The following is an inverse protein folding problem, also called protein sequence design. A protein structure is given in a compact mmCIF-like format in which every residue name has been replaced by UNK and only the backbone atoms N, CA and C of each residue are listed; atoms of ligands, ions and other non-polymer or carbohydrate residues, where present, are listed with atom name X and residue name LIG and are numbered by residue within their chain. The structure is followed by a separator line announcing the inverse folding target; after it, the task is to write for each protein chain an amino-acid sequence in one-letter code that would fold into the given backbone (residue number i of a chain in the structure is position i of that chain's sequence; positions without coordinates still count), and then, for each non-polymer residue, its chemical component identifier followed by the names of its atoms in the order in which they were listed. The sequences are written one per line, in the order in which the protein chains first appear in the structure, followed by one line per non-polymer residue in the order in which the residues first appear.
data_IF_354104938471
#
_entry.id   IF_354104938471
#
_cell.length_a   1.000
_cell.length_b   1.000
_cell.length_c   1.000
_cell.angle_alpha   90.00
_cell.angle_beta   90.00
_cell.angle_gamma   90.00
#
_symmetry.space_group_name_H-M   'P 1'
#
loop_
_entity.id
_entity.type
_entity.pdbx_description
1 polymer ?
#
# COMPACT_ATOMS: atom_id res chain seq x y z
N UNK A 1 -70.97 29.21 29.82
CA UNK A 1 -70.16 28.44 31.20
C UNK A 1 -70.44 26.93 30.68
N UNK A 2 -69.73 26.46 30.13
CA UNK A 2 -69.36 25.01 30.03
C UNK A 2 -68.41 24.86 29.31
N UNK A 3 -67.36 24.56 30.24
CA UNK A 3 -65.93 23.84 29.55
C UNK A 3 -66.05 22.40 28.79
N UNK A 4 -66.07 22.09 27.86
CA UNK A 4 -65.77 20.94 26.84
C UNK A 4 -64.32 19.68 26.83
N UNK A 5 -64.25 19.26 27.78
CA UNK A 5 -62.42 18.87 27.78
C UNK A 5 -62.09 17.90 26.04
N UNK A 6 -61.35 18.44 25.45
CA UNK A 6 -60.88 17.65 24.58
C UNK A 6 -60.15 16.54 25.19
N UNK A 7 -60.61 15.13 24.64
CA UNK A 7 -59.79 14.06 24.74
C UNK A 7 -58.54 13.89 23.80
N UNK A 8 -57.25 13.93 24.02
CA UNK A 8 -56.00 13.94 23.35
C UNK A 8 -56.08 12.11 22.84
N UNK A 9 -56.26 11.38 21.94
CA UNK A 9 -56.26 10.45 21.63
C UNK A 9 -54.57 10.08 21.46
N UNK A 10 -53.91 9.60 22.13
CA UNK A 10 -52.62 9.01 22.33
C UNK A 10 -52.16 8.49 21.19
N UNK A 11 -51.87 8.84 20.06
CA UNK A 11 -50.83 8.48 18.85
C UNK A 11 -49.53 7.61 18.96
N UNK A 12 -49.55 6.08 19.21
CA UNK A 12 -48.40 5.53 19.41
C UNK A 12 -47.19 5.63 18.45
N UNK A 13 -46.85 6.87 18.57
CA UNK A 13 -45.11 7.10 17.64
C UNK A 13 -44.30 5.88 17.95
N UNK A 14 -43.89 5.24 17.14
CA UNK A 14 -42.69 4.21 17.40
C UNK A 14 -41.15 5.87 17.31
N UNK A 15 -41.19 5.95 18.60
CA UNK A 15 -40.09 6.92 18.56
C UNK A 15 -38.61 5.75 18.44
N UNK A 16 -37.90 5.88 17.34
CA UNK A 16 -36.84 5.89 17.06
C UNK A 16 -36.12 6.59 17.81
N UNK A 17 -35.36 6.22 18.96
CA UNK A 17 -34.26 6.68 19.41
C UNK A 17 -33.07 6.89 18.83
N UNK A 18 -33.05 7.88 18.13
CA UNK A 18 -31.81 8.40 17.49
C UNK A 18 -30.92 8.62 19.11
N UNK A 19 -30.33 7.91 18.77
CA UNK A 19 -29.01 8.41 20.25
C UNK A 19 -28.16 9.21 19.33
N UNK A 20 -28.16 10.13 19.62
CA UNK A 20 -27.09 11.19 19.31
C UNK A 20 -26.35 11.19 20.49
N UNK A 21 -24.70 10.57 19.93
CA UNK A 21 -23.35 10.67 20.35
C UNK A 21 -23.53 12.32 21.35
N UNK A 22 -23.16 12.38 22.19
CA UNK A 22 -22.90 13.34 23.32
C UNK A 22 -21.81 14.08 22.07
N UNK A 23 -21.86 14.79 21.96
CA UNK A 23 -20.96 15.86 21.20
C UNK A 23 -20.31 16.52 22.34
N UNK A 24 -19.13 15.73 23.17
CA UNK A 24 -18.09 16.65 23.66
C UNK A 24 -17.53 17.41 23.18
N UNK A 25 -17.87 18.73 23.74
CA UNK A 25 -16.44 19.52 23.01
C UNK A 25 -15.55 19.60 23.01
N UNK A 26 -14.79 19.81 21.82
CA UNK A 26 -13.55 19.16 21.74
C UNK A 26 -12.93 20.52 21.68
N UNK A 27 -11.97 20.82 22.99
CA UNK A 27 -11.32 22.13 23.11
C UNK A 27 -10.52 22.22 21.61
N UNK A 28 -9.99 23.22 21.16
CA UNK A 28 -9.48 23.61 19.70
C UNK A 28 -7.69 23.11 20.38
N UNK A 29 -7.35 22.26 20.07
CA UNK A 29 -6.18 22.08 19.69
C UNK A 29 -5.49 20.47 20.44
N UNK A 30 -6.36 19.30 20.43
CA UNK A 30 -6.09 18.14 20.44
C UNK A 30 -6.29 17.25 19.24
N UNK A 31 -5.45 17.03 18.00
CA UNK A 31 -5.69 16.07 16.99
C UNK A 31 -6.15 14.91 18.16
N UNK A 32 -6.86 13.84 17.37
CA UNK A 32 -7.07 12.76 17.64
C UNK A 32 -6.59 11.89 18.17
N UNK A 33 -5.93 11.92 18.92
CA UNK A 33 -4.79 11.12 20.13
C UNK A 33 -3.58 9.66 19.20
N UNK A 34 -2.67 10.51 18.33
CA UNK A 34 -1.98 9.12 18.15
C UNK A 34 -1.81 8.77 19.86
N UNK A 35 -1.40 7.22 19.66
CA UNK A 35 -1.39 6.47 20.62
C UNK A 35 0.01 6.98 21.24
N UNK A 36 0.45 7.55 22.51
CA UNK A 36 1.71 8.33 22.93
C UNK A 36 2.86 6.79 22.30
N UNK A 37 3.92 7.69 21.77
CA UNK A 37 4.71 6.40 22.01
C UNK A 37 5.39 5.98 22.46
N UNK A 38 4.86 4.85 23.48
CA UNK A 38 5.26 4.15 24.36
C UNK A 38 6.68 3.56 23.82
N UNK A 39 8.05 4.17 24.33
CA UNK A 39 8.99 3.12 24.48
C UNK A 39 8.25 2.65 25.31
N UNK A 40 8.12 1.65 24.75
CA UNK A 40 8.07 0.01 25.64
C UNK A 40 9.29 -0.20 25.92
N UNK A 41 10.02 -0.36 27.53
CA UNK A 41 11.31 -1.01 27.71
C UNK A 41 11.16 -2.54 27.18
N UNK A 42 12.00 -3.31 26.85
CA UNK A 42 12.09 -4.34 26.18
C UNK A 42 11.90 -5.07 27.72
N UNK A 43 10.70 -5.70 27.49
CA UNK A 43 10.06 -6.94 28.60
C UNK A 43 11.48 -7.92 28.10
N UNK A 44 11.80 -8.48 29.75
CA UNK A 44 13.31 -9.28 29.78
C UNK A 44 12.92 -10.48 29.08
N UNK A 45 12.55 -11.09 27.67
CA UNK A 45 12.38 -12.09 27.30
C UNK A 45 13.04 -13.34 27.83
N UNK A 46 12.34 -14.34 28.26
CA UNK A 46 12.93 -15.53 29.02
C UNK A 46 13.23 -16.51 28.13
N UNK A 47 13.02 -16.50 26.49
CA UNK A 47 12.81 -16.48 25.79
C UNK A 47 13.97 -16.45 24.83
N UNK A 48 14.52 -17.85 23.94
CA UNK A 48 15.62 -17.27 22.71
C UNK A 48 14.94 -15.94 22.13
N UNK A 49 15.83 -15.29 21.40
CA UNK A 49 15.20 -14.74 20.44
C UNK A 49 14.62 -15.63 19.20
N UNK A 50 13.76 -15.29 18.47
CA UNK A 50 13.25 -15.79 17.43
C UNK A 50 13.93 -15.81 16.20
N UNK A 51 14.33 -16.64 15.04
CA UNK A 51 15.07 -16.71 14.45
C UNK A 51 14.18 -16.52 12.85
N UNK A 52 14.91 -16.07 12.13
CA UNK A 52 13.68 -14.94 11.45
C UNK A 52 14.37 -15.45 10.08
N UNK A 53 13.47 -15.98 9.35
CA UNK A 53 14.32 -16.43 7.54
C UNK A 53 13.59 -15.41 6.99
N UNK A 54 14.51 -15.27 5.37
CA UNK A 54 13.89 -14.14 4.68
C UNK A 54 12.41 -14.06 4.31
N UNK A 55 11.63 -15.59 4.19
CA UNK A 55 10.55 -15.54 3.97
C UNK A 55 9.63 -15.30 4.81
N UNK A 56 10.17 -15.39 6.32
CA UNK A 56 9.16 -15.15 7.34
C UNK A 56 9.46 -13.25 7.35
N UNK A 57 10.27 -12.91 7.12
CA UNK A 57 10.21 -11.39 7.04
C UNK A 57 9.43 -10.87 6.39
N UNK A 58 9.20 -11.14 5.09
CA UNK A 58 8.46 -11.07 3.61
C UNK A 58 7.23 -10.91 4.26
N UNK A 59 6.45 -12.42 4.55
CA UNK A 59 5.53 -12.30 5.80
C UNK A 59 4.94 -11.22 6.56
N UNK A 60 6.07 -10.89 7.18
CA UNK A 60 5.84 -10.07 8.39
C UNK A 60 5.47 -8.63 7.76
N UNK A 61 6.59 -8.25 6.88
CA UNK A 61 6.55 -6.56 6.42
C UNK A 61 5.00 -6.30 5.67
N UNK A 62 4.49 -7.71 4.78
CA UNK A 62 3.40 -7.39 4.02
C UNK A 62 2.25 -7.24 4.87
N UNK A 63 2.50 -7.76 6.58
CA UNK A 63 1.20 -6.85 7.24
C UNK A 63 1.30 -5.87 7.83
N UNK A 64 2.69 -5.43 8.05
CA UNK A 64 3.03 -3.86 8.50
C UNK A 64 3.21 -2.84 7.67
N UNK A 65 3.80 -3.26 6.04
CA UNK A 65 4.22 -2.18 5.62
C UNK A 65 2.84 -1.30 5.08
N UNK A 66 2.90 -0.49 5.34
CA UNK A 66 1.53 0.78 4.92
C UNK A 66 1.39 1.24 3.49
N UNK A 67 2.48 0.85 2.34
CA UNK A 67 2.46 1.11 1.23
C UNK A 67 1.71 0.11 0.59
N UNK A 68 2.02 -1.30 0.84
CA UNK A 68 1.43 -2.59 0.78
C UNK A 68 -0.11 -2.20 0.90
N UNK A 69 -0.17 -2.48 2.47
CA UNK A 69 -1.55 -2.79 2.81
C UNK A 69 -2.84 -1.23 2.05
N UNK A 70 -1.93 0.10 1.44
CA UNK A 70 -2.75 1.03 1.22
C UNK A 70 -3.09 0.52 -0.56
N UNK A 71 -2.06 -0.06 -1.16
CA UNK A 71 -2.46 -0.97 -2.58
C UNK A 71 -3.63 -1.95 -2.31
N UNK A 72 -3.53 -2.66 -1.20
CA UNK A 72 -4.57 -3.99 -1.25
C UNK A 72 -5.68 -3.16 -1.13
N UNK A 73 -5.58 -2.52 0.00
CA UNK A 73 -6.93 -1.45 0.26
C UNK A 73 -7.90 -1.09 -0.86
N UNK A 74 -6.69 -0.40 -1.44
CA UNK A 74 -6.74 0.71 -3.09
C UNK A 74 -7.81 -0.92 -4.31
N UNK A 75 -7.29 -1.80 -4.35
CA UNK A 75 -7.88 -2.92 -5.19
C UNK A 75 -9.05 -3.39 -3.69
N UNK A 76 -9.30 -3.98 -3.60
CA UNK A 76 -10.33 -4.43 -2.58
C UNK A 76 -11.76 -2.93 -2.46
N UNK A 77 -11.38 -2.00 -2.48
CA UNK A 77 -12.45 -0.41 -3.50
C UNK A 77 -12.85 -0.45 -4.51
N UNK A 78 -11.73 -0.72 -5.01
CA UNK A 78 -12.09 -0.87 -6.92
C UNK A 78 -12.86 -1.96 -7.06
N UNK A 79 -12.72 -3.44 -6.36
CA UNK A 79 -13.53 -4.88 -6.31
C UNK A 79 -15.39 -4.17 -5.95
N UNK A 80 -15.08 -3.02 -4.83
CA UNK A 80 -16.86 -2.69 -4.31
C UNK A 80 -17.21 -1.67 -5.20
N UNK A 81 -16.46 -1.17 -5.78
CA UNK A 81 -16.81 -0.01 -7.04
C UNK A 81 -17.44 -1.08 -8.37
N UNK A 82 -16.89 -2.09 -8.36
CA UNK A 82 -17.51 -3.35 -9.28
C UNK A 82 -18.56 -3.70 -9.23
N UNK A 83 -18.89 -4.04 -7.92
CA UNK A 83 -20.67 -4.69 -7.49
C UNK A 83 -21.16 -3.20 -7.23
N UNK A 84 -20.73 -2.19 -7.20
CA UNK A 84 -21.67 -0.90 -6.92
C UNK A 84 -21.92 -0.36 -8.27
N UNK A 85 -21.10 -0.91 -9.56
CA UNK A 85 -21.23 -0.76 -11.00
C UNK A 85 -22.18 -1.42 -11.47
N UNK A 86 -22.08 -2.66 -11.14
CA UNK A 86 -23.47 -3.83 -11.69
C UNK A 86 -24.20 -3.36 -10.70
N UNK A 87 -24.91 -3.09 -9.51
CA UNK A 87 -25.85 -3.06 -8.84
C UNK A 87 -26.70 -1.73 -9.32
N UNK A 88 -25.79 -0.45 -9.63
CA UNK A 88 -26.48 0.73 -9.79
C UNK A 88 -27.10 0.48 -11.34
N UNK A 89 -27.02 -0.91 -12.25
CA UNK A 89 -27.90 -0.68 -13.53
C UNK A 89 -29.39 -1.74 -13.18
N UNK A 90 -29.88 -2.15 -11.73
CA UNK A 90 -30.58 -2.53 -11.17
C UNK A 90 -31.93 -1.46 -10.72
N UNK A 91 -32.76 -2.20 -10.84
CA UNK A 91 -33.93 -0.78 -10.76
C UNK A 91 -33.58 -0.57 -8.87
N UNK A 92 -34.01 0.59 -7.98
CA UNK A 92 -34.34 0.65 -6.68
C UNK A 92 -35.02 0.82 -6.34
N UNK A 93 -35.54 0.59 -5.02
CA UNK A 93 -37.00 0.41 -4.32
C UNK A 93 -36.41 1.43 -3.27
N UNK A 94 -37.77 2.28 -2.76
CA UNK A 94 -37.23 3.16 -1.45
C UNK A 94 -38.71 3.33 -0.93
N UNK A 95 -38.78 3.57 0.30
CA UNK A 95 -39.81 4.14 1.38
C UNK A 95 -40.02 5.04 1.51
N UNK A 96 -40.84 6.57 1.14
CA UNK A 96 -40.97 7.87 1.46
C UNK A 96 -42.48 7.91 2.28
N UNK A 97 -42.18 8.22 3.64
CA UNK A 97 -42.65 9.23 3.99
C UNK A 97 -42.85 10.98 4.32
N UNK A 98 -43.82 11.49 3.86
CA UNK A 98 -43.52 12.91 4.19
C UNK A 98 -45.15 13.33 4.52
N UNK A 99 -45.17 13.97 5.40
CA UNK A 99 -46.36 14.97 6.17
C UNK A 99 -46.49 16.49 5.68
N UNK A 100 -46.96 16.54 4.12
CA UNK A 100 -47.30 18.31 4.20
C UNK A 100 -47.97 19.41 4.91
N UNK A 101 -47.67 20.03 5.49
CA UNK A 101 -48.34 21.08 6.60
C UNK A 101 -48.33 22.95 5.77
N UNK A 102 -49.48 22.88 4.76
CA UNK A 102 -49.36 24.71 4.73
C UNK A 102 -50.76 25.16 5.84
N UNK A 103 -50.09 26.75 5.60
CA UNK A 103 -50.79 27.28 6.30
C UNK A 103 -51.81 27.86 5.33
N UNK A 104 -53.30 27.81 5.90
CA UNK A 104 -54.71 28.64 5.08
C UNK A 104 -54.75 30.26 5.31
N UNK A 105 -55.09 30.12 4.28
CA UNK A 105 -55.69 31.60 4.03
C UNK A 105 -56.71 32.08 5.30
N UNK A 106 -56.23 32.87 6.10
CA UNK A 106 -57.20 33.37 7.43
C UNK A 106 -57.54 34.71 7.49
N UNK A 107 -59.01 35.46 7.61
CA UNK A 107 -58.58 36.76 7.54
C UNK A 107 -57.18 37.84 8.10
N UNK A 108 -56.41 37.39 9.31
CA UNK A 108 -55.22 37.31 9.85
C UNK A 108 -53.93 36.88 8.99
N UNK A 109 -54.08 36.07 8.37
CA UNK A 109 -52.62 35.62 7.30
C UNK A 109 -52.29 36.53 6.47
N UNK A 110 -51.33 37.40 6.34
CA UNK A 110 -50.35 37.99 5.16
C UNK A 110 -49.94 37.33 4.06
N UNK A 111 -49.79 35.78 4.24
CA UNK A 111 -49.00 35.16 3.09
C UNK A 111 -50.04 33.91 2.71
N UNK A 112 -49.39 33.63 1.43
CA UNK A 112 -50.02 32.36 1.11
C UNK A 112 -48.98 31.15 0.81
N UNK A 113 -49.03 30.36 1.57
CA UNK A 113 -47.38 29.23 0.99
C UNK A 113 -47.66 28.44 -0.39
N UNK A 114 -48.96 27.58 -0.20
CA UNK A 114 -49.35 26.66 -1.45
C UNK A 114 -50.50 26.49 -1.77
N UNK A 115 -51.25 27.05 -1.17
CA UNK A 115 -52.81 27.19 -1.42
C UNK A 115 -53.93 28.53 -0.64
N UNK A 116 -54.41 28.76 -1.28
CA UNK A 116 -55.57 29.65 0.24
C UNK A 116 -56.38 28.98 1.49
N UNK A 117 -56.34 27.62 1.53
CA UNK A 117 -57.66 27.07 2.28
C UNK A 117 -56.03 26.05 2.94
N UNK A 118 -55.20 26.39 2.81
CA UNK A 118 -54.34 24.92 3.58
C UNK A 118 -54.28 23.71 3.21
N UNK A 119 -53.32 22.65 3.46
CA UNK A 119 -53.01 21.46 3.11
C UNK A 119 -52.60 20.83 3.78
N UNK A 120 -52.28 19.48 3.99
CA UNK A 120 -52.73 18.67 5.59
C UNK A 120 -52.33 17.24 4.36
N UNK A 121 -51.35 17.29 3.80
CA UNK A 121 -51.28 15.78 3.18
C UNK A 121 -50.15 14.89 4.03
N UNK A 122 -50.66 14.03 3.95
CA UNK A 122 -49.92 12.53 4.16
C UNK A 122 -49.50 11.64 2.90
N UNK A 123 -47.97 11.64 3.10
CA UNK A 123 -47.89 10.75 1.69
C UNK A 123 -47.00 9.57 2.54
N UNK A 124 -47.19 7.94 1.81
CA UNK A 124 -46.79 7.27 2.16
C UNK A 124 -46.60 6.31 0.71
N UNK A 125 -45.23 6.29 0.38
CA UNK A 125 -44.82 6.37 -1.19
C UNK A 125 -44.18 4.65 -0.85
N UNK A 126 -44.65 3.29 -1.62
CA UNK A 126 -43.39 2.70 -2.58
C UNK A 126 -42.66 3.00 -4.00
N UNK A 127 -41.50 3.47 -3.90
CA UNK A 127 -41.41 3.63 -5.05
C UNK A 127 -40.17 3.08 -5.81
N UNK A 128 -40.64 2.55 -6.86
CA UNK A 128 -39.90 1.76 -7.82
C UNK A 128 -39.01 3.06 -8.58
N UNK A 129 -37.78 2.81 -9.12
CA UNK A 129 -37.16 3.85 -9.83
C UNK A 129 -36.26 2.92 -10.44
N UNK A 130 -36.06 2.98 -12.26
CA UNK A 130 -34.95 2.29 -12.76
C UNK A 130 -35.08 2.87 -13.76
N UNK A 131 -33.22 2.70 -14.73
CA UNK A 131 -33.19 3.45 -16.04
C UNK A 131 -32.65 2.71 -16.49
N UNK A 132 -33.01 3.03 -18.37
CA UNK A 132 -32.89 2.34 -19.23
C UNK A 132 -32.35 2.90 -20.03
N UNK A 133 -30.72 2.70 -20.16
CA UNK A 133 -30.12 3.64 -20.80
C UNK A 133 -29.09 2.98 -22.04
N UNK A 134 -28.54 3.17 -22.87
CA UNK A 134 -27.73 2.73 -24.07
C UNK A 134 -26.20 1.82 -22.83
N UNK A 135 -26.11 2.23 -21.34
CA UNK A 135 -25.12 1.54 -20.74
C UNK A 135 -25.53 0.40 -20.08
N UNK A 136 -27.03 0.72 -20.20
CA UNK A 136 -27.39 -0.80 -19.25
C UNK A 136 -27.81 -2.01 -20.26
N UNK A 137 -27.45 -1.97 -21.71
CA UNK A 137 -27.11 -2.81 -22.97
C UNK A 137 -25.68 -3.25 -22.59
N UNK A 138 -25.35 -2.63 -22.99
CA UNK A 138 -23.52 -2.41 -23.51
C UNK A 138 -22.80 -2.55 -21.87
N UNK A 139 -23.34 -2.39 -20.81
CA UNK A 139 -22.73 -2.83 -19.25
C UNK A 139 -21.26 -1.78 -19.34
N UNK A 140 -21.39 -0.43 -20.20
CA UNK A 140 -19.89 -0.28 -19.81
C UNK A 140 -19.54 0.39 -18.35
N UNK A 141 -20.53 1.08 -17.13
CA UNK A 141 -20.05 1.18 -16.19
C UNK A 141 -19.11 -0.34 -15.47
N UNK A 142 -19.71 -1.42 -15.88
CA UNK A 142 -19.30 -2.85 -15.18
C UNK A 142 -17.97 -2.68 -15.97
N UNK A 143 -18.07 -2.56 -17.26
CA UNK A 143 -16.50 -3.31 -17.94
C UNK A 143 -15.12 -1.93 -17.80
N UNK A 144 -15.65 -0.92 -17.16
CA UNK A 144 -15.13 0.22 -16.46
C UNK A 144 -14.61 0.00 -15.09
N UNK A 145 -15.08 -0.43 -14.50
CA UNK A 145 -14.92 -0.38 -12.55
C UNK A 145 -14.59 -2.01 -12.93
N UNK A 146 -14.48 -3.23 -14.15
CA UNK A 146 -13.88 -4.46 -14.03
C UNK A 146 -12.02 -4.27 -14.35
N UNK A 147 -11.76 -3.29 -15.12
CA UNK A 147 -10.91 -2.47 -16.07
C UNK A 147 -9.88 -1.97 -14.85
N UNK A 148 -10.95 -0.81 -14.02
CA UNK A 148 -10.35 -0.34 -12.96
C UNK A 148 -9.80 -1.15 -11.76
N UNK A 149 -10.41 -2.59 -11.28
CA UNK A 149 -10.45 -3.40 -10.58
C UNK A 149 -8.96 -4.25 -10.86
N UNK A 150 -8.99 -4.64 -12.29
CA UNK A 150 -7.75 -5.26 -12.56
C UNK A 150 -6.20 -4.36 -12.25
N UNK A 151 -6.53 -2.76 -13.11
CA UNK A 151 -5.59 -1.97 -12.66
C UNK A 151 -5.08 -1.47 -10.81
N UNK A 152 -5.78 -1.82 -10.40
CA UNK A 152 -5.95 -1.49 -8.75
C UNK A 152 -5.22 -2.95 -8.12
N UNK A 153 -5.35 -3.92 -8.88
CA UNK A 153 -4.86 -5.34 -8.44
C UNK A 153 -3.71 -5.47 -9.14
N UNK A 154 -3.49 -4.97 -10.47
CA UNK A 154 -2.06 -5.25 -10.69
C UNK A 154 -0.55 -4.18 -9.90
N UNK A 155 -1.43 -2.83 -9.13
CA UNK A 155 -0.93 -2.23 -8.66
C UNK A 155 -0.43 -2.31 -7.52
N UNK A 156 -0.85 -3.17 -6.74
CA UNK A 156 -0.84 -4.12 -5.16
C UNK A 156 -0.02 -4.99 -5.73
N UNK A 157 0.41 -5.33 -6.95
CA UNK A 157 1.19 -6.79 -7.24
C UNK A 157 2.25 -5.53 -7.43
N UNK A 158 2.62 -4.59 -8.25
CA UNK A 158 3.97 -4.02 -7.79
C UNK A 158 4.57 -3.69 -6.70
N UNK A 159 3.33 -2.92 -5.65
CA UNK A 159 3.68 -2.78 -4.59
C UNK A 159 4.15 -3.98 -3.65
N UNK A 160 4.10 -5.22 -3.60
CA UNK A 160 4.41 -6.28 -2.78
C UNK A 160 5.68 -6.72 -3.69
N UNK A 161 5.72 -6.54 -5.13
CA UNK A 161 7.32 -6.89 -5.49
C UNK A 161 8.33 -5.56 -4.74
N UNK A 162 7.97 -4.35 -5.07
CA UNK A 162 8.80 -3.62 -4.00
C UNK A 162 9.14 -3.44 -2.91
N UNK A 163 8.25 -4.25 -1.79
CA UNK A 163 8.40 -4.17 -0.51
C UNK A 163 9.19 -5.98 -0.30
N UNK A 164 9.33 -6.67 -1.60
CA UNK A 164 10.26 -7.61 -1.33
C UNK A 164 11.81 -7.49 -1.76
N UNK A 165 11.87 -6.51 -2.29
CA UNK A 165 13.05 -5.99 -2.93
C UNK A 165 13.51 -5.00 -1.38
N UNK A 166 12.63 -3.95 -0.93
CA UNK A 166 13.20 -3.17 0.41
C UNK A 166 13.22 -4.41 1.09
N UNK A 167 12.73 -5.53 1.52
CA UNK A 167 12.92 -6.29 2.75
C UNK A 167 14.08 -7.14 2.81
N UNK A 168 14.03 -7.50 1.70
CA UNK A 168 15.66 -8.44 0.89
C UNK A 168 17.11 -7.46 0.69
N UNK A 169 16.67 -6.18 1.04
CA UNK A 169 17.78 -5.04 0.86
C UNK A 169 18.05 -5.37 2.73
N UNK A 170 17.07 -4.54 3.42
CA UNK A 170 17.52 -4.41 4.97
C UNK A 170 17.61 -5.55 5.23
N UNK A 171 17.65 -6.78 4.98
CA UNK A 171 17.79 -8.31 5.68
C UNK A 171 19.42 -8.70 5.49
N UNK A 172 19.73 -8.99 4.20
CA UNK A 172 20.99 -8.98 3.87
C UNK A 172 22.20 -7.33 4.07
N UNK A 173 21.33 -6.61 4.52
CA UNK A 173 22.35 -5.49 5.09
C UNK A 173 22.27 -5.75 6.60
N UNK A 174 21.77 -6.14 7.43
CA UNK A 174 21.64 -6.81 8.98
C UNK A 174 22.98 -8.09 8.48
N UNK A 175 22.63 -9.03 7.88
CA UNK A 175 23.98 -10.09 7.72
C UNK A 175 24.99 -9.75 7.66
N UNK A 176 25.30 -8.96 6.39
CA UNK A 176 26.68 -8.21 6.55
C UNK A 176 27.19 -7.47 7.46
N UNK A 177 26.11 -6.70 7.87
CA UNK A 177 26.62 -5.81 9.37
C UNK A 177 27.23 -6.92 10.78
N UNK A 178 26.28 -8.29 10.95
CA UNK A 178 26.71 -8.82 11.15
C UNK A 178 27.93 -9.83 11.26
N UNK A 179 28.56 -10.14 10.22
CA UNK A 179 29.75 -10.59 9.23
C UNK A 179 30.77 -9.69 10.06
N UNK A 180 30.46 -7.84 9.50
CA UNK A 180 31.22 -7.36 9.59
C UNK A 180 31.79 -6.84 11.41
N UNK A 181 30.81 -7.03 12.26
CA UNK A 181 31.08 -7.01 13.42
C UNK A 181 31.86 -8.29 13.75
N UNK A 182 31.93 -9.36 13.47
CA UNK A 182 32.60 -10.25 13.46
C UNK A 182 34.06 -10.45 13.18
N UNK A 183 34.03 -9.85 12.10
CA UNK A 183 35.32 -9.83 11.36
C UNK A 183 36.21 -8.38 12.02
N UNK A 184 36.00 -7.31 12.36
CA UNK A 184 36.01 -6.34 13.44
C UNK A 184 36.66 -6.54 14.67
N UNK A 185 35.60 -7.69 15.51
CA UNK A 185 36.06 -8.39 16.25
C UNK A 185 37.41 -9.00 16.38
N UNK A 186 37.52 -10.34 15.18
CA UNK A 186 38.77 -10.45 14.92
C UNK A 186 39.91 -9.73 15.06
N UNK A 187 39.46 -8.79 14.22
CA UNK A 187 41.01 -7.59 14.12
C UNK A 187 41.29 -6.98 14.99
N UNK A 188 40.50 -6.62 15.97
CA UNK A 188 40.63 -6.31 17.71
C UNK A 188 41.81 -7.24 18.01
N UNK A 189 41.50 -8.11 18.71
CA UNK A 189 41.66 -9.11 18.78
C UNK A 189 43.19 -9.77 18.64
N UNK A 190 43.31 -9.25 16.86
CA UNK A 190 44.59 -9.65 16.44
C UNK A 190 45.74 -8.69 16.48
N UNK A 191 44.87 -7.13 16.27
CA UNK A 191 46.15 -5.98 16.54
C UNK A 191 46.55 -6.31 17.94
N UNK A 192 45.75 -6.36 18.87
CA UNK A 192 46.09 -6.46 20.44
C UNK A 192 47.19 -7.45 20.50
N UNK A 193 47.22 -8.88 20.29
CA UNK A 193 48.37 -9.88 20.09
C UNK A 193 49.59 -9.27 19.15
N UNK A 194 49.30 -9.09 18.07
CA UNK A 194 50.89 -8.38 17.49
C UNK A 194 51.49 -7.27 18.33
N UNK A 195 50.51 -5.83 18.98
CA UNK A 195 50.94 -5.09 19.95
C UNK A 195 51.70 -5.90 21.03
N UNK A 196 51.18 -6.88 21.39
CA UNK A 196 51.64 -7.51 22.65
C UNK A 196 52.81 -8.50 22.17
N UNK A 197 53.14 -8.64 21.21
CA UNK A 197 54.33 -9.34 20.65
C UNK A 197 55.30 -8.49 20.36
N UNK A 198 54.98 -7.00 19.73
CA UNK A 198 56.04 -5.94 19.32
C UNK A 198 56.51 -5.31 20.69
N UNK A 199 55.84 -5.27 21.81
CA UNK A 199 56.23 -5.14 23.26
C UNK A 199 57.17 -5.90 23.69
N UNK A 200 56.92 -7.24 23.83
CA UNK A 200 57.96 -8.02 24.18
C UNK A 200 59.02 -8.23 23.09
N UNK A 201 59.38 -8.03 22.20
CA UNK A 201 60.20 -8.22 21.10
C UNK A 201 61.25 -6.53 21.61
N UNK A 202 60.31 -5.28 21.46
CA UNK A 202 61.41 -4.31 22.12
C UNK A 202 62.12 -4.25 23.11
N UNK A 203 61.18 -5.64 24.14
CA UNK A 203 62.27 -5.38 25.31
C UNK A 203 62.87 -6.13 25.45
N UNK A 204 63.02 -6.84 24.60
CA UNK A 204 64.33 -7.43 23.89
C UNK A 204 65.37 -7.14 23.07
N UNK A 205 64.86 -5.91 22.96
CA UNK A 205 65.66 -5.54 21.91
C UNK A 205 65.70 -5.75 20.19
N UNK A 206 64.81 -6.54 19.80
CA UNK A 206 64.72 -7.14 18.64
C UNK A 206 63.88 -6.21 17.48
N UNK A 207 63.37 -5.05 18.33
CA UNK A 207 62.27 -3.96 17.53
C UNK A 207 62.64 -2.66 17.97
N UNK A 208 62.42 -1.66 17.00
CA UNK A 208 62.42 -0.42 17.23
C UNK A 208 61.54 0.10 17.85
N UNK A 209 61.41 1.38 18.70
CA UNK A 209 60.08 1.64 19.81
C UNK A 209 59.28 1.92 18.66
N UNK A 210 59.41 3.01 17.34
CA UNK A 210 58.70 3.08 16.09
C UNK A 210 57.72 1.97 15.68
N UNK A 211 58.14 0.50 15.79
CA UNK A 211 57.21 -0.45 15.35
C UNK A 211 56.40 -0.56 16.85
N UNK A 212 56.33 -0.45 18.05
CA UNK A 212 55.30 -0.37 18.72
C UNK A 212 54.34 0.34 18.68
N UNK A 213 54.99 1.73 18.63
CA UNK A 213 53.96 2.80 18.55
C UNK A 213 52.86 2.41 16.78
N UNK A 214 53.49 1.84 15.96
CA UNK A 214 52.45 1.56 14.79
C UNK A 214 51.66 0.55 15.26
N UNK A 215 52.12 -0.75 15.98
CA UNK A 215 51.60 -1.90 16.48
C UNK A 215 50.14 -1.28 17.24
N UNK A 216 50.81 -0.27 18.04
CA UNK A 216 49.56 0.34 19.18
C UNK A 216 48.58 1.39 18.42
N UNK A 217 49.06 2.23 17.68
CA UNK A 217 48.42 2.88 16.77
C UNK A 217 47.21 1.80 15.75
N UNK A 218 47.53 0.80 15.01
CA UNK A 218 46.45 -0.22 14.74
C UNK A 218 46.06 -0.57 15.45
N UNK A 219 46.44 -1.12 16.45
CA UNK A 219 44.72 -1.69 17.84
C UNK A 219 44.12 -0.53 17.65
N UNK A 220 44.86 0.64 18.48
CA UNK A 220 43.51 1.68 18.60
C UNK A 220 42.63 1.84 17.39
N UNK A 221 43.14 1.76 16.26
CA UNK A 221 42.31 2.03 15.05
C UNK A 221 41.19 1.07 14.87
N UNK A 222 41.92 -0.03 15.25
CA UNK A 222 40.82 -1.50 15.05
C UNK A 222 39.70 -1.05 16.29
N UNK A 223 40.41 -0.82 17.31
CA UNK A 223 39.13 -1.05 18.21
C UNK A 223 37.73 0.55 18.33
N UNK A 224 38.41 1.59 17.43
CA UNK A 224 37.09 2.52 17.11
C UNK A 224 36.50 1.72 15.62
N UNK A 225 36.82 1.20 14.75
CA UNK A 225 36.01 -0.01 13.71
C UNK A 225 35.56 -0.55 14.22
N UNK A 226 35.87 -1.30 15.79
CA UNK A 226 34.72 -1.94 15.87
C UNK A 226 33.68 -1.56 16.63
N UNK A 227 33.57 -0.64 17.49
CA UNK A 227 32.58 0.37 18.20
C UNK A 227 31.75 0.77 16.98
N UNK A 228 32.50 0.90 15.74
CA UNK A 228 31.76 1.34 14.53
C UNK A 228 30.71 0.31 13.53
N UNK A 229 31.12 -0.43 14.03
CA UNK A 229 30.40 -1.70 13.50
C UNK A 229 29.60 -2.51 14.25
N UNK A 230 29.81 -2.23 15.37
CA UNK A 230 28.92 -2.23 16.73
C UNK A 230 27.60 -1.70 16.71
N UNK A 231 27.82 -0.08 15.94
CA UNK A 231 26.71 0.99 16.07
C UNK A 231 26.40 0.81 14.58
N UNK A 232 26.55 0.10 13.49
CA UNK A 232 26.53 -0.17 12.03
C UNK A 232 25.21 -1.37 12.29
N UNK A 233 25.31 -2.40 12.85
CA UNK A 233 25.04 -3.56 13.38
C UNK A 233 23.55 -3.45 14.06
N UNK A 234 23.29 -2.46 15.16
CA UNK A 234 22.37 -2.26 15.55
C UNK A 234 21.57 -1.28 15.17
N UNK A 235 22.14 -0.04 14.50
CA UNK A 235 21.33 0.66 12.85
C UNK A 235 20.74 -0.33 12.23
N UNK A 236 21.15 -1.22 11.36
CA UNK A 236 20.83 -2.16 10.07
C UNK A 236 19.84 -3.18 11.03
N UNK A 237 19.81 -3.58 11.97
CA UNK A 237 19.00 -4.16 13.04
C UNK A 237 17.61 -3.41 13.06
N UNK A 238 17.66 -2.25 13.70
CA UNK A 238 16.63 -1.62 14.16
C UNK A 238 15.74 -0.80 12.56
N UNK A 239 16.62 -0.82 11.86
CA UNK A 239 16.16 -0.66 9.97
C UNK A 239 15.41 -1.80 9.58
N UNK A 240 15.82 -3.02 10.07
CA UNK A 240 14.89 -4.34 9.83
C UNK A 240 13.94 -4.27 10.56
N UNK A 241 13.85 -4.21 11.93
CA UNK A 241 12.98 -4.32 13.01
C UNK A 241 11.40 -3.57 12.62
N UNK A 242 12.04 -2.32 12.64
CA UNK A 242 10.69 -1.24 12.19
C UNK A 242 10.12 -1.90 11.30
N UNK A 243 10.41 -2.54 9.74
CA UNK A 243 9.83 -3.11 8.36
C UNK A 243 9.06 -4.94 9.44
N UNK A 244 9.43 -5.18 10.83
CA UNK A 244 9.18 -6.53 10.84
C UNK A 244 8.03 -6.47 11.78
N UNK A 245 8.07 -5.59 12.48
CA UNK A 245 7.44 -5.63 14.55
C UNK A 245 6.72 -4.03 14.26
N UNK A 246 5.84 -4.04 15.07
CA UNK A 246 5.01 -3.06 15.22
C UNK A 246 5.78 -2.03 16.62
N UNK A 247 6.73 -3.18 17.28
CA UNK A 247 7.84 -2.48 18.33
C UNK A 247 8.85 -2.43 17.65
N UNK A 248 9.27 -1.72 17.54
CA UNK A 248 10.94 -2.03 16.77
C UNK A 248 12.17 -2.16 18.41
N UNK A 249 11.72 -2.82 19.63
CA UNK A 249 12.23 -3.32 20.39
C UNK A 249 12.86 -4.49 20.32
N UNK A 250 11.94 -5.40 19.91
CA UNK A 250 11.96 -7.00 19.84
C UNK A 250 13.36 -7.04 19.58
N UNK A 251 13.64 -8.46 20.21
CA UNK A 251 15.14 -8.78 19.62
C UNK A 251 14.97 -9.93 18.97
N UNK A 252 15.68 -10.07 17.95
CA UNK A 252 15.41 -10.95 17.12
C UNK A 252 16.85 -11.87 16.76
N UNK A 253 16.99 -12.90 15.62
CA UNK A 253 18.11 -13.09 14.91
C UNK A 253 17.36 -14.03 13.84
N UNK A 254 18.43 -13.33 12.79
CA UNK A 254 18.31 -13.67 10.97
C UNK A 254 18.99 -14.91 10.91
N UNK A 255 18.62 -15.33 9.94
CA UNK A 255 19.62 -16.83 9.12
C UNK A 255 20.52 -16.28 8.22
N UNK A 256 21.58 -16.39 8.32
CA UNK A 256 22.28 -16.37 8.01
C UNK A 256 22.69 -17.67 6.41
N UNK A 257 21.84 -16.89 5.19
CA UNK A 257 22.23 -17.30 4.35
C UNK A 257 22.77 -16.82 2.80
N UNK A 258 23.57 -15.66 3.54
CA UNK A 258 24.50 -14.81 2.56
C UNK A 258 24.78 -15.48 1.56
N UNK A 259 26.27 -16.33 1.47
CA UNK A 259 26.31 -17.25 1.19
C UNK A 259 25.78 -18.28 0.04
N UNK A 260 24.94 -19.16 0.61
CA UNK A 260 23.81 -20.08 -0.43
C UNK A 260 24.31 -19.55 -1.59
N UNK A 261 24.34 -20.40 -2.54
CA UNK A 261 24.46 -19.69 -4.34
C UNK A 261 22.95 -19.81 -4.54
N UNK A 262 22.53 -18.61 -5.18
CA UNK A 262 21.36 -18.22 -5.67
C UNK A 262 21.70 -18.41 -7.59
N UNK A 263 21.32 -19.50 -8.35
CA UNK A 263 21.10 -20.01 -9.38
C UNK A 263 20.53 -18.13 -10.40
N UNK A 264 20.90 -17.22 -10.78
CA UNK A 264 20.45 -16.36 -12.14
C UNK A 264 20.40 -17.78 -13.54
N UNK A 265 18.94 -17.60 -13.89
CA UNK A 265 18.34 -17.55 -15.08
C UNK A 265 19.01 -17.18 -15.96
N UNK A 266 19.19 -18.18 -17.43
CA UNK A 266 19.78 -17.32 -18.59
C UNK A 266 18.48 -16.29 -19.32
N UNK A 267 19.45 -15.60 -19.82
CA UNK A 267 18.64 -14.10 -20.11
C UNK A 267 17.14 -14.71 -21.12
N UNK A 268 17.10 -15.60 -22.05
CA UNK A 268 16.45 -15.47 -22.82
C UNK A 268 14.45 -16.19 -21.84
N UNK A 269 14.96 -16.94 -20.71
CA UNK A 269 14.06 -17.32 -19.82
C UNK A 269 13.81 -15.78 -18.86
N UNK A 270 14.38 -15.70 -18.59
CA UNK A 270 14.24 -14.27 -17.75
C UNK A 270 13.24 -12.98 -18.57
N UNK A 271 13.59 -13.30 -19.92
CA UNK A 271 12.99 -12.17 -21.42
C UNK A 271 11.91 -12.77 -21.04
N UNK A 272 11.52 -14.09 -21.18
CA UNK A 272 10.22 -14.46 -21.51
C UNK A 272 9.27 -14.59 -20.47
N UNK A 273 9.87 -14.57 -19.37
CA UNK A 273 8.87 -14.67 -18.00
C UNK A 273 8.48 -13.26 -17.81
N UNK A 274 9.28 -11.92 -17.84
CA UNK A 274 8.98 -10.46 -18.25
C UNK A 274 7.91 -10.13 -19.23
N UNK A 275 8.09 -11.23 -20.18
CA UNK A 275 6.94 -10.79 -21.34
C UNK A 275 5.85 -11.34 -20.98
N UNK A 276 5.58 -12.11 -20.41
CA UNK A 276 4.09 -13.36 -20.03
C UNK A 276 3.42 -12.33 -19.02
N UNK A 277 4.18 -12.17 -18.04
CA UNK A 277 3.22 -11.21 -16.41
C UNK A 277 3.44 -10.02 -15.80
N UNK A 278 3.86 -9.12 -16.50
CA UNK A 278 4.74 -8.28 -15.86
C UNK A 278 3.33 -7.16 -15.54
N UNK A 279 3.11 -6.90 -13.90
CA UNK A 279 2.53 -6.01 -13.38
C UNK A 279 2.55 -4.75 -13.93
N UNK A 280 3.23 -4.04 -14.19
CA UNK A 280 3.61 -2.45 -14.56
C UNK A 280 2.81 -2.34 -15.97
N UNK A 281 2.99 -3.40 -16.83
CA UNK A 281 2.09 -3.38 -18.36
C UNK A 281 0.89 -3.86 -18.12
N UNK A 282 0.30 -4.81 -17.09
CA UNK A 282 -1.00 -4.99 -17.05
C UNK A 282 -1.64 -3.96 -16.61
N UNK A 283 -1.12 -3.30 -15.53
CA UNK A 283 -1.58 -1.73 -14.63
C UNK A 283 -1.75 -0.62 -15.76
N UNK A 284 -0.55 -0.89 -16.73
CA UNK A 284 -0.71 0.54 -17.42
C UNK A 284 -2.04 -0.48 -19.16
N UNK A 285 -2.25 -1.48 -19.32
CA UNK A 285 -3.03 -1.78 -19.91
C UNK A 285 -4.62 -1.94 -19.57
N UNK A 286 -4.89 -2.06 -18.57
CA UNK A 286 -6.50 -2.28 -17.42
C UNK A 286 -6.51 -0.54 -17.51
N UNK A 287 -5.64 0.03 -17.39
CA UNK A 287 -5.96 2.01 -17.40
C UNK A 287 -6.09 2.20 -18.87
N UNK A 288 -5.34 2.02 -19.89
CA UNK A 288 -6.17 2.21 -20.95
C UNK A 288 -7.78 1.67 -21.59
N UNK A 289 -7.84 0.42 -20.87
CA UNK A 289 -9.22 -0.18 -21.27
C UNK A 289 -10.08 0.90 -20.41
N UNK A 290 -10.33 1.29 -18.79
CA UNK A 290 -10.69 2.39 -18.25
C UNK A 290 -11.07 3.63 -19.09
N UNK A 291 -9.81 4.33 -20.01
CA UNK A 291 -10.21 5.20 -20.85
C UNK A 291 -10.89 5.01 -22.03
N UNK A 292 -10.70 3.81 -22.46
CA UNK A 292 -11.43 3.05 -24.06
C UNK A 292 -13.24 3.24 -23.61
N UNK A 293 -13.23 2.49 -21.72
CA UNK A 293 -14.98 2.56 -21.68
C UNK A 293 -15.24 3.84 -21.59
N UNK A 294 -14.58 5.19 -20.85
CA UNK A 294 -14.94 6.72 -20.58
C UNK A 294 -15.50 7.11 -21.93
N UNK A 295 -14.48 6.66 -23.61
CA UNK A 295 -15.06 7.10 -24.33
C UNK A 295 -16.23 6.52 -24.86
N UNK A 296 -16.26 5.28 -24.50
CA UNK A 296 -17.86 4.64 -24.61
C UNK A 296 -18.87 5.38 -23.69
N UNK A 297 -18.48 5.70 -22.86
CA UNK A 297 -19.45 6.75 -22.23
C UNK A 297 -19.91 7.77 -22.90
N UNK A 298 -18.80 8.45 -22.74
CA UNK A 298 -18.84 9.63 -23.52
C UNK A 298 -19.82 10.24 -24.96
N UNK A 299 -19.75 8.44 -25.74
CA UNK A 299 -20.37 8.89 -27.02
C UNK A 299 -22.08 8.64 -26.43
N UNK A 300 -22.23 7.34 -25.48
CA UNK A 300 -23.54 7.02 -25.13
C UNK A 300 -24.28 8.11 -25.01
N UNK A 301 -23.73 9.45 -23.95
CA UNK A 301 -24.11 10.54 -23.76
C UNK A 301 -25.16 10.93 -24.84
N UNK A 302 -24.93 10.84 -26.12
CA UNK A 302 -25.62 11.39 -27.09
C UNK A 302 -27.43 10.41 -27.56
N UNK A 303 -26.84 9.87 -26.81
CA UNK A 303 -28.16 8.84 -27.13
C UNK A 303 -29.17 9.03 -25.98
N UNK A 304 -30.78 8.83 -26.57
CA UNK A 304 -32.07 8.71 -25.84
C UNK A 304 -31.66 8.02 -24.47
N UNK A 305 -32.30 8.16 -23.27
CA UNK A 305 -32.55 8.09 -21.87
C UNK A 305 -33.70 7.76 -21.62
N UNK A 306 -34.24 6.46 -21.03
CA UNK A 306 -35.34 6.30 -21.10
C UNK A 306 -35.43 5.90 -19.48
N UNK A 307 -36.56 6.51 -18.30
CA UNK A 307 -36.26 6.64 -16.90
C UNK A 307 -38.03 5.76 -16.65
N UNK A 308 -38.25 5.05 -15.28
CA UNK A 308 -39.53 4.52 -15.46
C UNK A 308 -39.51 5.08 -13.35
N UNK A 309 -40.40 5.57 -13.26
CA UNK A 309 -41.10 5.43 -11.97
C UNK A 309 -42.32 5.12 -11.34
N UNK A 310 -42.35 3.79 -10.77
CA UNK A 310 -43.72 3.44 -10.56
C UNK A 310 -43.61 3.94 -8.93
N UNK A 311 -44.61 4.35 -8.51
CA UNK A 311 -45.37 4.93 -7.31
C UNK A 311 -45.89 3.95 -6.49
N UNK A 312 -46.39 3.29 -5.80
CA UNK A 312 -47.45 2.72 -4.68
C UNK A 312 -47.42 3.58 -3.36
N UNK A 313 -48.92 3.79 -3.17
CA UNK A 313 -49.09 4.19 -1.62
C UNK A 313 -49.99 4.95 -1.58
N UNK A 314 -50.29 5.51 -0.36
CA UNK A 314 -51.17 6.68 -0.13
C UNK A 314 -50.96 7.87 -0.11
N UNK A 315 -51.45 9.19 -0.59
CA UNK A 315 -51.62 10.62 -0.80
C UNK A 315 -53.18 11.01 -0.64
N UNK A 316 -53.18 11.56 0.59
CA UNK A 316 -54.63 11.53 1.81
C UNK A 316 -54.02 12.83 2.26
N UNK A 317 -55.04 13.65 2.64
CA UNK A 317 -55.26 14.49 3.73
C UNK A 317 -55.22 13.79 5.49
N UNK A 318 -55.56 12.24 5.51
CA UNK A 318 -55.17 11.77 6.48
C UNK A 318 -54.80 10.58 6.43
N UNK A 319 -53.95 9.68 7.68
CA UNK A 319 -52.80 8.73 7.26
C UNK A 319 -54.25 7.19 7.61
N UNK A 320 -54.71 6.79 6.32
CA UNK A 320 -55.44 5.67 6.76
C UNK A 320 -55.67 5.39 5.64
N UNK A 321 -56.02 4.06 5.42
CA UNK A 321 -56.33 3.11 4.11
C UNK A 321 -57.77 3.71 3.62
N UNK A 322 -58.57 3.97 4.14
CA UNK A 322 -59.88 4.55 3.44
C UNK A 322 -60.40 5.75 3.86
N UNK A 323 -60.94 6.54 2.93
CA UNK A 323 -61.27 8.01 3.14
C UNK A 323 -62.33 7.93 3.84
N UNK A 324 -62.29 9.43 5.03
CA UNK A 324 -63.35 9.13 5.84
C UNK A 324 -64.45 10.25 5.12
N UNK A 325 -64.25 10.85 4.04
CA UNK A 325 -64.67 11.63 3.36
C UNK A 325 -65.62 10.95 2.77
N UNK A 326 -66.80 10.60 2.33
CA UNK A 326 -67.74 9.82 1.20
C UNK A 326 -68.25 11.05 0.09
N UNK A 327 -67.17 11.50 -0.64
CA UNK A 327 -67.84 12.11 -1.94
C UNK A 327 -69.18 11.43 -2.29
N UNK A 328 -69.66 10.29 -2.71
CA UNK A 328 -70.51 9.95 -3.16
C UNK A 328 -70.98 8.73 -2.31
N UNK A 329 -72.49 8.30 -1.72
CA UNK A 329 -73.24 7.90 -0.68
C UNK A 329 -73.05 6.81 -1.33
N UNK A 330 -73.51 6.05 -2.88
CA UNK A 330 -73.73 5.06 -3.31
C UNK A 330 -72.07 4.17 -3.27
N UNK A 331 -71.15 5.15 -3.33
CA UNK A 331 -69.73 4.04 -3.52
C UNK A 331 -69.08 4.03 -1.64
N UNK A 332 -69.65 4.18 -0.92
CA UNK A 332 -69.12 4.08 0.28
C UNK A 332 -67.76 4.73 0.29
N UNK A 333 -67.01 4.36 1.29
CA UNK A 333 -65.67 5.10 1.87
C UNK A 333 -64.90 4.27 0.84
N UNK A 334 -63.95 5.17 0.01
CA UNK A 334 -63.00 5.22 -1.03
C UNK A 334 -61.83 4.50 -0.50
N UNK A 335 -61.05 3.62 -1.01
CA UNK A 335 -59.76 3.35 -0.55
C UNK A 335 -58.25 4.25 -1.03
N UNK A 336 -57.62 4.81 0.10
CA UNK A 336 -56.70 6.12 -0.40
C UNK A 336 -55.74 5.06 -1.04
N UNK A 337 -54.92 4.26 -0.97
CA UNK A 337 -54.14 3.43 -1.53
C UNK A 337 -54.56 3.50 -3.15
N UNK A 338 -53.16 4.08 -3.79
CA UNK A 338 -53.42 4.26 -5.12
C UNK A 338 -51.64 3.62 -5.97
N UNK A 339 -51.89 4.03 -7.38
CA UNK A 339 -50.42 3.56 -7.37
C UNK A 339 -50.32 4.71 -9.44
N UNK A 340 -49.41 5.23 -9.63
CA UNK A 340 -48.75 5.71 -10.68
C UNK A 340 -47.55 5.44 -11.11
N UNK A 341 -47.61 5.69 -12.68
CA UNK A 341 -46.18 4.98 -13.02
C UNK A 341 -45.98 6.20 -13.90
N UNK A 342 -44.94 6.48 -13.94
CA UNK A 342 -44.09 8.05 -14.87
C UNK A 342 -42.85 7.06 -15.77
N UNK A 343 -43.15 7.13 -17.00
CA UNK A 343 -42.23 7.23 -18.20
C UNK A 343 -41.72 7.58 -18.86
N UNK A 344 -40.20 8.11 -18.82
CA UNK A 344 -39.86 9.71 -19.13
C UNK A 344 -38.84 9.10 -20.29
N UNK A 345 -39.04 9.95 -21.49
CA UNK A 345 -37.83 9.56 -22.50
C UNK A 345 -37.22 10.93 -22.57
N UNK A 346 -35.77 11.36 -22.56
CA UNK A 346 -35.24 12.19 -22.47
C UNK A 346 -34.05 12.30 -23.91
N UNK A 347 -34.14 13.19 -24.53
CA UNK A 347 -33.57 13.13 -26.04
C UNK A 347 -32.79 14.30 -25.60
N UNK A 348 -31.34 14.31 -25.63
CA UNK A 348 -30.67 15.25 -25.54
C UNK A 348 -30.51 16.08 -27.44
N UNK A 349 -31.12 17.20 -27.39
CA UNK A 349 -30.87 18.00 -28.45
C UNK A 349 -29.89 19.28 -28.92
N UNK A 350 -29.67 19.90 -27.91
CA UNK A 350 -28.52 21.11 -27.78
C UNK A 350 -28.52 20.91 -26.24
N UNK A 351 -26.83 20.85 -26.07
CA UNK A 351 -26.13 21.47 -25.07
C UNK A 351 -25.23 22.27 -25.41
N UNK A 352 -25.20 23.53 -25.90
CA UNK A 352 -23.98 24.33 -26.57
C UNK A 352 -22.35 23.39 -26.59
N UNK A 353 -22.75 22.65 -26.91
CA UNK A 353 -21.23 21.42 -27.40
C UNK A 353 -20.60 20.29 -26.12
N UNK A 354 -21.06 20.43 -24.97
CA UNK A 354 -20.96 20.23 -23.59
C UNK A 354 -20.67 18.82 -24.19
N UNK A 355 -21.40 17.87 -24.24
CA UNK A 355 -21.26 16.69 -24.94
C UNK A 355 -20.07 16.06 -25.96
N UNK A 356 -19.88 17.24 -26.40
CA UNK A 356 -19.34 16.91 -27.46
C UNK A 356 -17.32 17.46 -27.04
N UNK A 357 -17.87 18.54 -25.81
CA UNK A 357 -16.48 18.75 -25.34
C UNK A 357 -16.08 17.66 -24.61
N UNK A 358 -16.91 16.90 -23.57
CA UNK A 358 -16.55 15.73 -22.95
C UNK A 358 -16.35 14.16 -23.21
N UNK A 359 -16.67 14.19 -25.40
CA UNK A 359 -15.92 13.02 -25.79
C UNK A 359 -14.77 13.84 -26.33
N UNK A 360 -13.93 14.72 -26.42
CA UNK A 360 -12.83 15.19 -26.76
C UNK A 360 -11.93 15.13 -25.72
N UNK A 361 -12.28 15.73 -24.28
CA UNK A 361 -11.76 15.09 -23.00
C UNK A 361 -11.22 13.80 -22.67
N UNK A 362 -12.54 12.51 -23.26
CA UNK A 362 -12.21 11.26 -23.01
C UNK A 362 -11.07 10.80 -24.19
N UNK A 363 -11.51 10.91 -25.26
CA UNK A 363 -10.61 10.87 -26.43
C UNK A 363 -9.07 11.16 -26.12
N UNK A 364 -8.82 12.49 -25.57
CA UNK A 364 -7.38 12.95 -25.18
C UNK A 364 -6.79 12.16 -23.92
N UNK A 365 -7.48 12.00 -23.04
CA UNK A 365 -7.56 10.59 -21.91
C UNK A 365 -7.03 9.59 -22.44
N UNK A 366 -7.92 8.69 -23.57
CA UNK A 366 -7.17 7.83 -23.75
C UNK A 366 -5.89 7.87 -24.83
N UNK A 367 -5.90 8.18 -25.49
CA UNK A 367 -3.98 8.80 -25.97
C UNK A 367 -3.44 8.76 -24.91
N UNK A 368 -3.64 9.48 -23.99
CA UNK A 368 -2.42 9.52 -22.85
C UNK A 368 -2.43 8.56 -21.94
N UNK A 369 -3.28 7.49 -22.03
CA UNK A 369 -3.16 6.18 -21.75
C UNK A 369 -2.14 4.91 -22.51
N UNK A 370 -2.83 5.30 -23.77
CA UNK A 370 -1.98 4.78 -25.08
C UNK A 370 -0.15 5.21 -25.03
N UNK A 371 0.10 6.62 -24.67
CA UNK A 371 1.06 7.11 -24.33
C UNK A 371 1.93 6.36 -23.33
N UNK A 372 1.39 6.28 -22.26
CA UNK A 372 1.83 5.64 -20.63
C UNK A 372 2.18 3.75 -21.04
N UNK A 373 1.18 3.63 -21.49
CA UNK A 373 1.15 1.72 -21.69
C UNK A 373 2.50 1.83 -22.57
N UNK A 374 2.32 2.65 -23.79
CA UNK A 374 4.24 2.66 -24.51
C UNK A 374 5.43 2.88 -23.76
N UNK A 375 4.92 3.73 -22.53
CA UNK A 375 5.87 3.84 -21.66
C UNK A 375 6.44 3.20 -20.97
N UNK A 376 5.77 2.58 -20.63
CA UNK A 376 5.98 1.03 -19.21
C UNK A 376 5.89 -0.08 -20.02
N UNK A 377 5.85 -0.44 -21.38
CA UNK A 377 6.73 -1.28 -22.07
C UNK A 377 8.12 -1.32 -22.41
N UNK A 378 8.30 0.18 -22.38
CA UNK A 378 10.02 0.53 -22.98
C UNK A 378 10.56 0.57 -21.34
N UNK A 379 10.02 0.54 -20.34
CA UNK A 379 10.35 1.07 -18.74
C UNK A 379 10.56 -0.22 -18.64
N UNK A 380 9.81 -1.24 -18.81
CA UNK A 380 10.16 -3.08 -18.20
C UNK A 380 11.07 -3.50 -19.16
N UNK A 381 11.29 -3.08 -20.67
CA UNK A 381 13.00 -3.81 -21.18
C UNK A 381 13.91 -3.06 -20.63
N UNK A 382 13.50 -1.56 -20.20
CA UNK A 382 14.71 -1.09 -20.24
C UNK A 382 15.25 -1.66 -18.84
N UNK A 383 14.51 -1.87 -17.48
CA UNK A 383 14.63 -2.52 -16.46
C UNK A 383 14.88 -3.73 -16.08
N UNK A 384 14.67 -4.51 -17.38
CA UNK A 384 15.13 -5.77 -17.36
C UNK A 384 16.58 -6.03 -18.18
N UNK A 385 17.18 -5.38 -19.06
CA UNK A 385 18.42 -5.54 -18.89
C UNK A 385 18.92 -4.70 -17.96
N UNK A 386 19.03 -3.36 -17.29
CA UNK A 386 19.57 -3.48 -16.48
C UNK A 386 19.64 -3.94 -14.86
N UNK A 387 18.54 -4.74 -14.56
CA UNK A 387 18.92 -5.65 -13.39
C UNK A 387 19.31 -6.90 -14.02
N UNK A 388 19.48 -7.90 -14.83
CA UNK A 388 19.96 -8.90 -15.68
C UNK A 388 21.46 -8.59 -15.64
N UNK A 389 21.84 -7.52 -16.21
CA UNK A 389 23.41 -7.23 -16.27
C UNK A 389 23.80 -6.80 -14.89
N UNK A 390 22.68 -6.04 -13.67
CA UNK A 390 23.64 -5.89 -12.66
C UNK A 390 23.45 -7.21 -11.72
N UNK A 391 22.69 -8.27 -11.63
CA UNK A 391 23.15 -9.57 -11.49
C UNK A 391 24.09 -10.18 -12.10
N UNK A 392 24.22 -10.12 -13.12
CA UNK A 392 25.66 -10.89 -13.87
C UNK A 392 27.07 -10.30 -13.42
N UNK A 393 26.97 -8.62 -13.19
CA UNK A 393 27.81 -8.23 -12.62
C UNK A 393 28.71 -8.30 -11.14
N UNK A 394 27.55 -8.09 -10.22
CA UNK A 394 27.27 -8.72 -9.02
C UNK A 394 27.69 -9.98 -8.74
N UNK A 395 27.23 -10.91 -9.02
CA UNK A 395 27.65 -12.25 -9.35
C UNK A 395 29.14 -12.30 -9.83
N UNK A 396 30.15 -12.05 -10.80
CA UNK A 396 31.26 -12.46 -11.32
C UNK A 396 31.79 -11.46 -10.35
N UNK A 397 31.42 -9.98 -9.67
CA UNK A 397 32.32 -9.58 -9.02
C UNK A 397 32.63 -10.25 -7.11
N UNK A 398 31.29 -10.83 -7.03
CA UNK A 398 31.04 -12.17 -5.74
C UNK A 398 32.82 -13.00 -6.21
N UNK A 399 32.25 -13.89 -7.03
CA UNK A 399 33.46 -14.48 -7.49
C UNK A 399 34.72 -14.24 -7.35
N UNK A 400 35.09 -13.05 -7.86
CA UNK A 400 36.33 -12.24 -7.91
C UNK A 400 37.12 -11.98 -6.35
N UNK A 401 35.83 -11.64 -5.74
CA UNK A 401 36.15 -10.49 -4.30
C UNK A 401 36.35 -12.08 -3.30
N UNK A 402 35.46 -13.29 -3.42
CA UNK A 402 35.78 -14.44 -2.87
C UNK A 402 37.56 -14.84 -2.79
N UNK A 403 37.97 -14.46 -4.08
CA UNK A 403 39.31 -15.44 -4.35
C UNK A 403 40.48 -14.46 -3.77
N UNK A 404 39.97 -12.78 -3.90
CA UNK A 404 40.58 -12.04 -3.12
C UNK A 404 40.65 -11.58 -1.82
N UNK A 405 39.72 -12.28 -0.64
CA UNK A 405 39.84 -12.58 0.56
C UNK A 405 40.52 -13.80 0.92
N UNK A 406 40.25 -15.43 -0.33
CA UNK A 406 41.19 -16.30 0.36
C UNK A 406 42.78 -15.69 0.36
N UNK A 407 43.23 -15.21 -0.97
CA UNK A 407 44.55 -14.95 -1.16
C UNK A 407 44.94 -13.65 -0.44
N UNK A 408 44.14 -12.62 0.33
CA UNK A 408 44.26 -11.63 1.42
C UNK A 408 44.84 -12.26 2.66
N UNK A 409 43.47 -13.61 3.23
CA UNK A 409 43.87 -14.55 4.59
C UNK A 409 45.23 -15.23 4.24
N UNK A 410 45.36 -15.81 2.78
CA UNK A 410 46.69 -16.52 3.05
C UNK A 410 48.03 -15.54 2.73
N UNK A 411 47.59 -14.46 2.65
CA UNK A 411 48.88 -13.32 2.49
C UNK A 411 49.50 -13.38 3.98
N UNK A 412 47.72 -12.50 5.16
CA UNK A 412 48.29 -12.32 6.52
C UNK A 412 49.24 -13.34 7.46
N UNK A 413 48.70 -14.79 6.84
CA UNK A 413 49.30 -15.82 7.25
C UNK A 413 51.09 -15.67 7.03
N UNK A 414 50.82 -15.68 5.72
CA UNK A 414 52.77 -15.96 5.69
C UNK A 414 53.35 -14.74 5.76
N UNK A 415 52.66 -13.53 6.36
CA UNK A 415 53.18 -12.24 6.55
C UNK A 415 53.91 -12.43 8.18
N UNK A 416 52.76 -12.69 8.69
CA UNK A 416 52.61 -13.31 10.10
C UNK A 416 54.06 -14.07 10.37
N UNK A 417 54.19 -15.21 9.77
CA UNK A 417 55.30 -16.36 9.96
C UNK A 417 56.41 -15.62 9.49
N UNK A 418 56.67 -14.62 8.51
CA UNK A 418 58.05 -13.94 8.35
C UNK A 418 58.35 -12.59 9.23
N UNK A 419 57.20 -12.39 9.63
CA UNK A 419 57.33 -11.28 10.95
C UNK A 419 58.22 -11.97 11.88
N UNK A 420 57.36 -13.26 12.58
CA UNK A 420 58.70 -14.09 13.76
C UNK A 420 59.39 -14.79 13.41
N UNK A 421 59.78 -14.95 11.74
CA UNK A 421 61.48 -15.21 11.94
C UNK A 421 61.91 -13.80 11.14
N UNK A 422 61.80 -12.90 11.96
CA UNK A 422 62.48 -11.37 11.72
C UNK A 422 62.59 -10.77 10.31
N UNK A 423 62.11 -11.33 9.16
CA UNK A 423 62.33 -11.39 7.97
C UNK A 423 61.18 -10.01 7.09
N UNK A 424 60.16 -9.90 8.08
CA UNK A 424 58.63 -8.72 7.10
C UNK A 424 58.88 -7.46 8.01
N UNK A 425 58.64 -6.64 8.54
CA UNK A 425 58.59 -5.36 9.18
C UNK A 425 56.94 -5.25 9.90
N UNK A 426 56.44 -4.34 10.40
CA UNK A 426 55.40 -4.31 11.64
C UNK A 426 54.30 -3.66 10.82
N UNK A 427 54.84 -2.89 9.45
CA UNK A 427 54.39 -2.31 8.50
C UNK A 427 53.39 -3.27 7.78
N UNK A 428 54.21 -4.11 7.49
CA UNK A 428 53.66 -4.77 6.51
C UNK A 428 52.83 -6.46 6.83
N UNK A 429 52.71 -6.44 8.61
CA UNK A 429 51.72 -7.21 9.34
C UNK A 429 50.63 -6.41 9.30
N UNK A 430 50.86 -4.76 9.65
CA UNK A 430 49.75 -3.88 9.69
C UNK A 430 48.71 -3.98 8.34
N UNK A 431 49.34 -3.62 7.03
CA UNK A 431 48.76 -3.55 5.43
C UNK A 431 48.00 -5.01 5.38
N UNK A 432 48.70 -6.16 6.15
CA UNK A 432 48.07 -7.38 5.14
C UNK A 432 46.73 -7.48 6.14
N UNK A 433 46.54 -7.14 7.45
CA UNK A 433 45.62 -7.31 8.28
C UNK A 433 44.49 -6.16 7.90
N UNK A 434 44.62 -4.97 7.04
CA UNK A 434 44.08 -4.28 6.82
C UNK A 434 43.43 -4.44 5.43
N UNK A 435 44.14 -5.37 4.63
CA UNK A 435 43.93 -6.19 3.29
C UNK A 435 42.68 -6.86 3.32
N UNK A 436 43.25 -7.78 4.50
CA UNK A 436 42.14 -9.00 4.81
C UNK A 436 40.62 -8.78 5.31
N UNK A 437 40.58 -7.61 6.32
CA UNK A 437 39.38 -7.13 6.49
C UNK A 437 38.79 -6.44 5.20
N UNK A 438 39.17 -5.30 4.58
CA UNK A 438 38.80 -5.05 3.41
C UNK A 438 38.26 -6.37 2.39
N UNK A 439 38.84 -7.14 2.47
CA UNK A 439 38.80 -8.15 1.60
C UNK A 439 37.44 -8.85 1.71
N UNK A 440 37.53 -9.25 2.95
CA UNK A 440 36.33 -9.78 4.02
C UNK A 440 34.71 -9.02 3.50
N UNK A 441 35.03 -7.49 3.49
CA UNK A 441 33.97 -6.57 3.72
C UNK A 441 33.71 -6.50 2.41
N UNK A 442 34.54 -6.55 1.16
CA UNK A 442 34.31 -6.43 0.09
C UNK A 442 33.09 -7.77 -1.03
N UNK A 443 34.06 -9.12 -0.30
CA UNK A 443 33.08 -9.96 -0.54
C UNK A 443 31.63 -10.16 -0.01
N UNK A 444 31.59 -9.72 1.22
CA UNK A 444 29.98 -9.54 1.95
C UNK A 444 28.94 -8.51 0.99
N UNK A 445 29.91 -7.10 0.87
CA UNK A 445 29.14 -6.37 0.00
C UNK A 445 28.91 -6.79 -1.49
N UNK A 446 29.41 -7.61 -2.07
CA UNK A 446 29.48 -8.54 -3.34
C UNK A 446 28.48 -9.37 -3.62
N UNK A 447 28.38 -10.33 -1.98
CA UNK A 447 27.29 -11.15 -2.37
C UNK A 447 26.01 -9.94 -1.81
N UNK A 448 25.42 -9.02 -1.00
CA UNK A 448 24.64 -8.32 -0.77
C UNK A 448 23.81 -7.78 -1.91
N UNK A 449 25.10 -7.03 -3.05
CA UNK A 449 24.82 -6.85 -3.91
C UNK A 449 23.99 -7.45 -4.82
N UNK A 450 24.36 -9.07 -5.00
CA UNK A 450 23.43 -9.96 -6.00
C UNK A 450 22.49 -10.23 -5.43
N UNK A 451 22.31 -10.42 -4.24
CA UNK A 451 20.99 -11.08 -3.22
C UNK A 451 20.17 -9.39 -3.61
N UNK A 452 20.34 -8.54 -3.75
CA UNK A 452 19.34 -7.40 -3.75
C UNK A 452 18.96 -7.17 -5.16
N UNK A 453 20.27 -7.48 -6.14
CA UNK A 453 20.17 -7.49 -7.93
C UNK A 453 19.17 -8.95 -8.57
N UNK A 454 19.02 -9.54 -7.81
CA UNK A 454 17.73 -11.01 -8.06
C UNK A 454 16.41 -10.62 -7.33
N UNK A 455 16.63 -9.92 -6.45
CA UNK A 455 15.35 -9.43 -5.76
C UNK A 455 14.34 -8.42 -6.92
N UNK A 456 15.60 -7.15 -7.65
CA UNK A 456 15.46 -6.55 -8.47
C UNK A 456 14.80 -6.96 -9.75
N UNK A 457 16.15 -7.97 -10.09
CA UNK A 457 14.83 -8.58 -11.81
C UNK A 457 13.62 -9.40 -11.33
N UNK A 458 13.46 -9.94 -9.91
CA UNK A 458 11.68 -10.95 -9.75
C UNK A 458 10.91 -9.71 -9.80
N UNK A 459 11.05 -8.08 -9.06
CA UNK A 459 10.44 -7.18 -9.67
C UNK A 459 9.90 -7.31 -10.88
N UNK A 460 10.32 -7.72 -12.30
CA UNK A 460 10.14 -7.11 -13.50
C UNK A 460 9.68 -9.05 -13.98
N UNK A 461 9.94 -10.32 -13.57
CA UNK A 461 9.78 -11.54 -14.34
C UNK A 461 9.21 -12.15 -13.12
N UNK A 462 8.82 -11.62 -11.99
CA UNK A 462 8.40 -12.46 -10.84
C UNK A 462 9.42 -13.47 -10.08
N UNK A 463 8.48 -14.15 -9.67
CA UNK A 463 9.84 -15.69 -8.93
C UNK A 463 10.00 -16.33 -9.61
N UNK A 464 11.69 -16.75 -9.92
CA UNK A 464 12.07 -17.90 -10.62
C UNK A 464 12.39 -19.17 -9.14
#
# INVERSE_FOLDING_TARGET
MTIGTVRLAAAAGLAWAIASPHASAQIPGQSPGQPPLALAQPEPQNAPPPLITLKDALDRARELDAQYRSAETDAEIARQDRLQARNSLLPTFSNSTQYLGTQGDTPLATGRFVTSDGVNVWREWAIGRGDVTAATFLKTPIKRAQAAEAAATARAEIARRGLAVTVTQRYYALVSAEHHYATSQQAVAQAQRFYDIAQRQQRLGQVAQADVIKAEISYRQQEQAFRDAVLQMENARLALAVLLFPTFTENFTVVDDLSVAAPLPPFPDVREMAGRENPDVRAATETLRVAEQEVSTARQAFLPTFSYDTVYGIEANQFALRSVYVAQPELGPLPNPGYFVTLNLAVPIWDWGTTRSRLHQASARRTLAQVQLSQAQRQVIGNLYTFYNEALTARTNADSAQHVAELAAESLRLTNLRYAAGESSALEVVDAQNTLVQARDAYDAALTRYRVALAELQTVTGPF
#
